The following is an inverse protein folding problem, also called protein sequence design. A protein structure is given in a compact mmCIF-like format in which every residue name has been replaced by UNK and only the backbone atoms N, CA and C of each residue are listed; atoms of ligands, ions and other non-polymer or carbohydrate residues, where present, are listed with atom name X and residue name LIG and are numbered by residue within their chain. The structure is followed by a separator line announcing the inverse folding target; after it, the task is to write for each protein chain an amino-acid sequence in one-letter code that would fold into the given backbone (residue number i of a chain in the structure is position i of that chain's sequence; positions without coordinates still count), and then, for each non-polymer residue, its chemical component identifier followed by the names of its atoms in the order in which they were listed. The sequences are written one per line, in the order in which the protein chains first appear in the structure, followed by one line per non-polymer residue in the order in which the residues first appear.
data_IF_436415591732
#
_entry.id   IF_436415591732
#
_cell.length_a   1.000
_cell.length_b   1.000
_cell.length_c   1.000
_cell.angle_alpha   90.00
_cell.angle_beta   90.00
_cell.angle_gamma   90.00
#
_symmetry.space_group_name_H-M   'P 1'
#
loop_
_entity.id
_entity.type
_entity.pdbx_description
1 polymer ?
#
# COMPACT_ATOMS: atom_id res chain seq x y z
N UNK A 1 27.19 1.33 -15.08
CA UNK A 1 25.94 0.16 -14.94
C UNK A 1 25.06 1.17 -13.86
N UNK A 2 23.40 0.72 -14.20
CA UNK A 2 22.46 0.87 -13.92
C UNK A 2 22.17 0.64 -12.83
N UNK A 3 21.45 0.95 -11.80
CA UNK A 3 20.47 0.40 -10.80
C UNK A 3 19.53 1.52 -10.09
N UNK A 4 18.57 0.07 -10.16
CA UNK A 4 17.23 0.12 -9.85
C UNK A 4 17.05 -0.29 -8.04
N UNK A 5 17.09 1.59 -7.55
CA UNK A 5 16.54 0.95 -5.94
C UNK A 5 14.97 1.13 -5.68
N UNK A 6 14.55 0.27 -4.90
CA UNK A 6 12.94 0.10 -4.49
C UNK A 6 13.11 0.66 -2.75
N UNK A 7 13.05 1.41 -2.02
CA UNK A 7 12.71 1.52 -0.82
C UNK A 7 11.37 2.67 -0.72
N UNK A 8 10.99 1.98 0.71
CA UNK A 8 9.87 2.27 1.47
C UNK A 8 10.40 3.78 1.93
N UNK A 9 9.28 5.35 1.31
CA UNK A 9 9.54 6.35 1.75
C UNK A 9 9.17 6.77 3.75
N UNK A 10 8.71 5.79 4.07
CA UNK A 10 8.89 5.56 5.79
C UNK A 10 9.05 4.44 6.21
N UNK A 11 9.50 4.11 7.18
CA UNK A 11 8.97 3.23 8.29
C UNK A 11 7.74 3.06 8.45
N UNK A 12 7.52 1.70 7.97
CA UNK A 12 5.97 1.64 8.18
C UNK A 12 5.70 0.66 9.63
N UNK A 13 4.88 1.22 10.58
CA UNK A 13 4.86 0.62 11.75
C UNK A 13 4.08 -1.14 11.70
N UNK A 14 3.47 -1.49 10.47
CA UNK A 14 3.34 -2.82 10.13
C UNK A 14 4.68 -3.14 8.90
N UNK A 15 5.52 -3.95 8.72
CA UNK A 15 6.52 -4.17 7.08
C UNK A 15 5.63 -5.54 6.69
N UNK A 16 4.54 -4.99 5.77
CA UNK A 16 3.78 -6.44 5.44
C UNK A 16 4.99 -6.07 3.79
N UNK A 17 4.98 -7.68 3.91
CA UNK A 17 6.15 -7.87 2.77
C UNK A 17 4.86 -7.33 1.17
N UNK A 18 5.92 -6.59 0.36
CA UNK A 18 5.11 -6.28 -0.72
C UNK A 18 6.14 -6.51 -2.34
N UNK A 19 5.84 -7.38 -3.02
CA UNK A 19 6.21 -7.78 -3.94
C UNK A 19 6.32 -6.78 -5.42
N UNK A 20 7.43 -6.66 -5.60
CA UNK A 20 8.52 -5.89 -6.57
C UNK A 20 8.10 -7.12 -8.14
N UNK A 21 7.35 -6.59 -8.89
CA UNK A 21 7.52 -6.66 -10.71
C UNK A 21 8.19 -5.65 -11.44
N UNK A 22 8.54 -6.29 -12.23
CA UNK A 22 8.83 -5.10 -13.25
C UNK A 22 8.72 -5.88 -14.34
N UNK A 23 8.19 -5.08 -16.00
CA UNK A 23 7.10 -5.26 -16.89
C UNK A 23 6.46 -6.80 -16.51
N UNK A 24 5.81 -6.56 -14.90
CA UNK A 24 5.21 -7.92 -14.73
C UNK A 24 5.58 -9.38 -14.68
N UNK A 25 7.28 -9.54 -14.25
CA UNK A 25 7.69 -10.47 -13.78
C UNK A 25 7.87 -9.87 -12.25
N UNK A 26 7.90 -11.20 -11.39
CA UNK A 26 8.45 -10.93 -9.94
C UNK A 26 9.65 -10.88 -9.68
N UNK A 27 10.56 -10.26 -9.43
CA UNK A 27 11.77 -9.70 -9.06
C UNK A 27 12.42 -9.63 -7.55
N UNK A 28 11.63 -9.43 -7.16
CA UNK A 28 11.87 -9.29 -5.38
C UNK A 28 11.09 -8.86 -4.24
N UNK A 29 10.73 -9.09 -3.61
CA UNK A 29 10.23 -8.64 -2.02
C UNK A 29 11.10 -7.64 -1.31
N UNK A 30 10.31 -6.38 -0.87
CA UNK A 30 10.31 -5.74 -0.05
C UNK A 30 9.71 -5.88 1.33
N UNK A 31 10.82 -5.88 2.21
CA UNK A 31 10.37 -6.56 3.58
C UNK A 31 10.97 -5.63 4.31
N UNK A 32 10.52 -4.64 4.71
CA UNK A 32 11.62 -3.14 5.76
C UNK A 32 12.60 -3.12 4.69
N UNK A 33 13.50 -3.58 3.85
CA UNK A 33 14.57 -3.98 3.29
C UNK A 33 14.63 -3.33 1.81
N UNK A 34 16.01 -2.26 1.49
CA UNK A 34 16.01 -2.00 -0.19
C UNK A 34 16.14 -2.93 -1.01
N UNK A 35 15.57 -3.24 -1.67
CA UNK A 35 15.33 -4.18 -3.03
C UNK A 35 16.24 -3.32 -4.30
N UNK A 36 17.57 -4.27 -4.53
CA UNK A 36 18.16 -3.83 -5.85
C UNK A 36 18.29 -4.65 -6.98
N UNK A 37 18.20 -3.95 -7.92
CA UNK A 37 17.20 -4.36 -9.16
C UNK A 37 18.33 -4.16 -10.31
N UNK A 38 19.41 -4.72 -10.70
CA UNK A 38 19.89 -4.37 -11.86
C UNK A 38 18.88 -4.96 -13.41
N UNK A 39 18.97 -3.23 -14.00
CA UNK A 39 18.26 -3.46 -15.45
C UNK A 39 18.89 -2.62 -16.18
N UNK A 40 19.40 -3.19 -17.63
CA UNK A 40 19.87 -2.51 -18.49
C UNK A 40 18.87 -0.74 -18.58
N UNK A 41 19.66 -0.59 -19.57
CA UNK A 41 19.12 1.00 -19.81
C UNK A 41 17.75 0.79 -20.98
N UNK A 42 16.50 1.63 -20.31
CA UNK A 42 15.20 1.49 -21.01
C UNK A 42 14.16 1.62 -20.25
N UNK A 43 13.01 2.08 -20.69
CA UNK A 43 11.99 1.90 -20.17
C UNK A 43 11.31 0.81 -19.32
N UNK A 44 10.69 0.64 -18.36
CA UNK A 44 10.24 -0.26 -17.21
C UNK A 44 9.00 -0.07 -16.44
N UNK A 45 7.89 -0.97 -16.68
CA UNK A 45 6.46 -0.73 -15.45
C UNK A 45 6.64 -1.21 -14.54
N UNK A 46 7.46 -0.61 -13.48
CA UNK A 46 7.33 -0.64 -11.86
C UNK A 46 6.55 -0.91 -10.92
N UNK A 47 5.80 -2.30 -10.88
CA UNK A 47 4.86 -2.58 -9.90
C UNK A 47 5.16 -3.09 -8.55
N UNK A 48 4.24 -2.40 -7.63
CA UNK A 48 4.60 -2.46 -6.42
C UNK A 48 3.16 -2.98 -5.69
N UNK A 49 3.36 -4.75 -5.61
CA UNK A 49 2.08 -5.35 -4.98
C UNK A 49 2.28 -5.98 -3.80
N UNK A 50 0.87 -5.85 -2.80
CA UNK A 50 1.20 -5.92 -1.29
C UNK A 50 0.58 -7.54 -1.98
N UNK A 51 1.39 -8.66 -0.62
CA UNK A 51 0.88 -9.96 -0.58
C UNK A 51 -1.05 -10.24 -0.43
N UNK A 52 -1.53 -8.85 -0.19
CA UNK A 52 -2.57 -9.15 -0.61
C UNK A 52 -3.10 -8.25 -2.33
N UNK A 53 -3.36 -9.79 -2.88
CA UNK A 53 -3.37 -9.84 -4.06
C UNK A 53 -4.05 -8.47 -4.87
N UNK A 54 -5.04 -7.95 -4.41
CA UNK A 54 -5.95 -6.86 -4.53
C UNK A 54 -4.97 -5.66 -4.71
N UNK A 55 -4.54 -5.21 -4.24
CA UNK A 55 -3.50 -3.69 -3.90
C UNK A 55 -2.55 -3.83 -4.79
N UNK A 56 -2.47 -3.07 -5.48
CA UNK A 56 -0.91 -2.67 -6.19
C UNK A 56 -0.44 -1.05 -6.90
N UNK A 57 0.42 -1.10 -7.08
CA UNK A 57 0.54 0.29 -7.86
C UNK A 57 1.41 0.40 -8.41
N UNK A 58 1.55 0.78 -10.00
CA UNK A 58 2.71 0.71 -11.09
C UNK A 58 2.82 2.00 -11.61
N UNK A 59 4.66 2.46 -11.93
CA UNK A 59 5.02 3.23 -12.32
C UNK A 59 6.09 2.96 -13.24
N UNK A 60 5.72 3.71 -14.82
CA UNK A 60 6.70 3.68 -15.65
C UNK A 60 7.73 4.57 -15.05
N UNK A 61 9.42 3.98 -15.07
CA UNK A 61 10.00 4.11 -14.69
C UNK A 61 11.43 4.04 -16.34
N UNK A 62 12.18 5.20 -16.31
CA UNK A 62 12.75 5.21 -17.35
C UNK A 62 14.78 4.78 -16.76
N UNK A 63 14.79 4.31 -17.35
CA UNK A 63 16.86 4.22 -16.54
C UNK A 63 17.65 4.48 -17.79
N UNK A 64 18.33 5.47 -17.82
CA UNK A 64 19.33 5.50 -18.74
C UNK A 64 20.49 4.69 -18.53
N UNK A 65 21.29 5.01 -19.22
CA UNK A 65 22.86 4.32 -19.02
C UNK A 65 23.67 5.05 -18.23
N UNK A 66 24.38 3.84 -17.32
CA UNK A 66 25.04 4.77 -15.98
C UNK A 66 24.27 5.30 -14.92
N UNK A 67 22.84 5.63 -15.56
CA UNK A 67 22.13 5.82 -13.97
C UNK A 67 21.78 5.14 -12.90
N UNK A 68 21.42 5.89 -11.49
CA UNK A 68 20.82 4.93 -10.49
C UNK A 68 19.46 5.96 -10.34
N UNK A 69 18.71 5.01 -10.59
CA UNK A 69 16.98 5.34 -10.30
C UNK A 69 16.72 4.91 -9.13
N UNK A 70 16.02 5.50 -8.05
CA UNK A 70 15.28 5.44 -6.66
C UNK A 70 13.65 5.47 -6.89
N UNK A 71 12.98 4.46 -6.63
CA UNK A 71 11.75 4.74 -6.61
C UNK A 71 11.61 4.35 -5.03
N UNK A 72 10.96 5.64 -4.34
CA UNK A 72 10.69 5.37 -2.98
C UNK A 72 8.74 5.05 -3.41
N UNK A 73 8.50 3.88 -2.71
CA UNK A 73 7.25 3.52 -3.07
C UNK A 73 6.61 3.95 -1.38
N UNK A 74 5.23 4.87 -1.27
CA UNK A 74 4.56 5.28 -0.13
C UNK A 74 2.94 5.15 -0.16
N UNK A 75 2.89 4.61 0.56
CA UNK A 75 0.98 4.28 1.07
C UNK A 75 0.23 5.56 1.09
N UNK A 76 -0.82 5.55 0.55
CA UNK A 76 -1.63 6.76 0.72
C UNK A 76 -2.74 6.71 1.41
N UNK A 77 -2.94 5.79 2.23
CA UNK A 77 -3.97 5.82 2.92
C UNK A 77 -4.11 5.34 4.72
N UNK A 78 -2.61 5.71 5.37
CA UNK A 78 -2.94 5.58 6.67
C UNK A 78 -3.57 6.33 7.76
N UNK A 79 -4.37 7.48 7.42
CA UNK A 79 -5.73 7.73 7.89
C UNK A 79 -6.93 7.14 7.55
N UNK A 80 -7.11 6.41 6.79
CA UNK A 80 -8.26 5.39 6.59
C UNK A 80 -8.04 4.12 7.10
N UNK A 81 -7.00 3.51 7.36
CA UNK A 81 -6.13 2.32 7.77
C UNK A 81 -6.68 2.73 9.33
N UNK A 82 -6.19 3.83 10.16
CA UNK A 82 -6.16 4.72 11.26
C UNK A 82 -7.89 4.44 11.79
N UNK A 83 -8.85 4.86 10.58
CA UNK A 83 -10.05 5.08 11.11
C UNK A 83 -10.61 3.84 11.08
N UNK A 84 -10.84 2.75 10.23
CA UNK A 84 -10.92 1.36 9.75
C UNK A 84 -10.31 0.60 11.79
N UNK A 85 -9.29 0.86 11.69
CA UNK A 85 -8.68 -0.08 13.21
C UNK A 85 -9.03 0.48 14.62
N UNK A 86 -9.73 2.09 14.24
CA UNK A 86 -10.24 2.28 15.28
C UNK A 86 -11.92 1.77 15.59
N UNK A 87 -12.73 2.19 14.63
CA UNK A 87 -13.86 1.36 14.44
C UNK A 87 -14.20 0.01 15.01
N UNK A 88 -12.98 -0.95 14.29
CA UNK A 88 -12.57 -2.03 14.43
C UNK A 88 -12.42 -2.63 15.79
N UNK A 89 -11.96 -1.71 17.10
CA UNK A 89 -11.26 -1.65 18.06
C UNK A 89 -12.62 -1.18 18.73
N UNK A 90 -13.76 -0.37 18.16
CA UNK A 90 -14.62 0.06 19.31
C UNK A 90 -15.53 -1.04 18.91
N UNK A 91 -15.85 -1.68 17.92
CA UNK A 91 -16.69 -2.71 17.44
C UNK A 91 -16.28 -4.12 18.20
N UNK A 92 -14.93 -4.57 18.61
CA UNK A 92 -14.61 -5.07 19.18
C UNK A 92 -14.93 -4.97 21.28
N UNK A 93 -14.78 -3.95 21.44
CA UNK A 93 -14.96 -3.36 22.43
C UNK A 93 -16.91 -3.25 22.90
N UNK A 94 -17.09 -3.35 22.19
CA UNK A 94 -18.93 -3.38 21.91
C UNK A 94 -19.37 -4.97 22.54
N UNK A 95 -18.62 -6.04 22.28
CA UNK A 95 -18.76 -7.03 22.43
C UNK A 95 -19.25 -7.13 24.18
N UNK A 96 -17.91 -6.75 24.70
CA UNK A 96 -17.62 -6.76 26.13
C UNK A 96 -19.11 -5.56 26.81
N UNK A 97 -19.28 -4.40 26.33
CA UNK A 97 -19.94 -3.09 26.70
C UNK A 97 -21.29 -2.94 26.23
N UNK A 98 -22.72 -3.67 26.81
CA UNK A 98 -24.05 -3.07 26.62
C UNK A 98 -23.76 -1.35 26.63
N UNK A 99 -24.10 -1.07 25.52
CA UNK A 99 -24.51 0.94 25.43
C UNK A 99 -25.69 0.49 25.31
N UNK A 100 -26.79 -0.19 25.48
CA UNK A 100 -28.15 -0.11 24.93
C UNK A 100 -28.80 0.60 24.29
N UNK A 101 -29.97 0.12 23.70
CA UNK A 101 -30.90 0.95 22.86
C UNK A 101 -31.46 2.49 23.21
N UNK A 102 -31.64 3.14 22.12
CA UNK A 102 -31.30 3.22 20.54
C UNK A 102 -30.14 3.20 20.52
N UNK A 103 -28.67 2.94 21.25
CA UNK A 103 -27.49 3.69 20.63
C UNK A 103 -26.67 2.96 19.54
N UNK A 104 -26.92 1.57 20.31
CA UNK A 104 -26.64 -0.03 19.81
C UNK A 104 -27.09 -0.37 18.11
N UNK A 105 -27.91 -0.05 18.02
CA UNK A 105 -27.92 -0.03 17.04
C UNK A 105 -27.58 1.49 15.94
N UNK A 106 -28.04 2.16 16.29
CA UNK A 106 -27.27 3.44 15.26
C UNK A 106 -26.01 3.71 15.36
N UNK A 107 -25.22 2.67 16.30
CA UNK A 107 -23.33 2.29 16.54
C UNK A 107 -23.32 0.80 14.83
N UNK A 108 -24.62 -0.12 14.93
CA UNK A 108 -24.15 -0.87 13.98
C UNK A 108 -24.24 -0.13 12.38
N UNK A 109 -25.25 0.74 12.44
CA UNK A 109 -25.93 1.20 11.20
C UNK A 109 -24.34 1.93 10.51
N UNK A 110 -24.05 2.87 11.99
CA UNK A 110 -22.87 3.96 10.94
C UNK A 110 -21.66 2.60 11.11
N UNK A 111 -21.23 2.02 11.69
CA UNK A 111 -20.48 0.80 11.58
C UNK A 111 -20.06 0.32 10.57
N UNK A 112 -21.33 -0.85 10.15
CA UNK A 112 -21.48 -0.97 8.60
C UNK A 112 -21.90 -0.87 7.54
N UNK A 113 -21.94 0.85 7.49
CA UNK A 113 -22.05 1.98 6.73
C UNK A 113 -20.40 1.85 6.37
N UNK A 114 -19.99 2.29 7.39
CA UNK A 114 -18.81 2.78 7.19
C UNK A 114 -17.82 1.61 6.44
N UNK A 115 -18.02 0.29 6.94
CA UNK A 115 -17.15 -0.19 6.55
C UNK A 115 -17.65 -0.70 4.74
N UNK A 116 -18.96 -0.84 4.58
CA UNK A 116 -19.03 -0.52 3.05
C UNK A 116 -18.61 0.31 2.25
N UNK A 117 -18.17 1.76 2.68
CA UNK A 117 -17.77 2.55 1.97
C UNK A 117 -16.07 2.49 2.06
N UNK A 118 -15.66 1.92 3.32
CA UNK A 118 -14.54 1.70 2.96
C UNK A 118 -13.60 0.70 2.14
N UNK A 119 -14.79 -0.78 1.94
CA UNK A 119 -14.63 -1.72 0.79
C UNK A 119 -14.38 -0.88 -0.47
N UNK A 120 -15.43 -0.56 -0.61
CA UNK A 120 -16.00 0.39 -1.46
C UNK A 120 -14.55 1.34 -2.54
N UNK A 121 -14.10 1.88 -1.62
CA UNK A 121 -13.11 2.92 -1.50
C UNK A 121 -11.77 1.87 -1.61
N UNK A 122 -11.71 0.92 -0.91
CA UNK A 122 -10.14 0.20 -1.51
C UNK A 122 -10.50 -0.32 -2.87
N UNK A 123 -11.69 -0.51 -3.29
CA UNK A 123 -11.97 -1.34 -4.30
C UNK A 123 -11.70 -0.41 -5.49
N UNK A 124 -11.69 1.14 -5.58
CA UNK A 124 -11.61 2.09 -6.15
C UNK A 124 -10.29 2.43 -6.17
N UNK A 125 -9.44 2.30 -5.38
CA UNK A 125 -8.21 3.31 -4.94
C UNK A 125 -7.04 1.81 -5.84
N UNK A 126 -7.63 0.69 -5.31
CA UNK A 126 -6.34 -0.97 -5.32
C UNK A 126 -5.52 -0.70 -6.13
N UNK A 127 -5.50 0.02 -7.67
CA UNK A 127 -4.43 0.39 -8.44
C UNK A 127 -3.91 1.24 -8.18
N UNK A 128 -4.26 2.05 -7.36
CA UNK A 128 -3.22 3.59 -7.08
C UNK A 128 -3.29 3.90 -5.88
N UNK A 129 -2.81 2.70 -5.09
CA UNK A 129 -2.83 2.46 -3.81
C UNK A 129 -1.55 2.76 -3.23
N UNK A 130 -0.49 2.70 -3.97
CA UNK A 130 1.26 2.99 -3.70
C UNK A 130 1.57 3.96 -4.79
N UNK A 131 1.83 5.53 -4.32
CA UNK A 131 2.23 6.51 -5.26
C UNK A 131 4.19 6.00 -5.39
N UNK A 132 4.46 6.03 -6.17
CA UNK A 132 6.34 5.70 -6.64
C UNK A 132 6.35 6.65 -6.91
N UNK A 133 7.20 6.95 -6.25
CA UNK A 133 7.92 8.53 -6.57
C UNK A 133 9.31 8.14 -7.14
N UNK A 134 9.55 8.84 -8.52
CA UNK A 134 10.95 8.48 -9.13
C UNK A 134 11.84 9.64 -8.43
N UNK A 135 12.79 9.14 -8.33
CA UNK A 135 14.35 10.34 -8.09
C UNK A 135 15.51 9.42 -9.46
N UNK A 136 15.71 10.23 -9.78
CA UNK A 136 16.98 9.89 -10.66
C UNK A 136 17.98 10.88 -10.25
N UNK A 137 19.22 10.67 -10.05
CA UNK A 137 20.64 11.06 -9.42
C UNK A 137 21.64 11.13 -10.58
#
# INVERSE_FOLDING_TARGET
MSYLYVKPKKKHLVELPHYVLVNDQVLGLVKGQVVRIHLPAGSYKVTVRSVYKFIEGSAMVEVGDDETVTCMVSDHEKWWNILFNVDLILWAAKRFVNIGEPWDTVYEVASNGFFAIWLLRLWIIRKRYFKIAIHSN
#
